data_IF_388902405649
#
_entry.id   IF_388902405649
#
_cell.length_a   1.000
_cell.length_b   1.000
_cell.length_c   1.000
_cell.angle_alpha   90.00
_cell.angle_beta   90.00
_cell.angle_gamma   90.00
#
_symmetry.space_group_name_H-M   'P 1'
#
loop_
_entity.id
_entity.type
_entity.pdbx_description
1 polymer ?
#
# COMPACT_ATOMS: atom_id res chain seq x y z
N UNK A 1 -19.86 0.48 -17.96
CA UNK A 1 -18.70 1.14 -16.98
C UNK A 1 -17.27 1.49 -17.55
N UNK A 2 -16.75 2.61 -18.05
CA UNK A 2 -15.92 2.36 -18.36
C UNK A 2 -14.96 2.78 -17.03
N UNK A 3 -14.34 1.70 -16.72
CA UNK A 3 -13.94 1.91 -15.39
C UNK A 3 -12.34 2.46 -15.78
N UNK A 4 -11.90 3.75 -15.71
CA UNK A 4 -11.10 4.59 -15.62
C UNK A 4 -10.22 4.21 -15.24
N UNK A 5 -8.84 3.81 -15.54
CA UNK A 5 -7.99 3.62 -14.75
C UNK A 5 -7.39 4.22 -13.05
N UNK A 6 -7.15 3.69 -12.02
CA UNK A 6 -7.05 4.59 -10.97
C UNK A 6 -5.35 5.10 -11.46
N UNK A 7 -5.30 6.24 -11.21
CA UNK A 7 -4.30 7.19 -11.25
C UNK A 7 -3.56 7.09 -9.99
N UNK A 8 -2.33 6.15 -9.82
CA UNK A 8 -1.54 5.86 -8.96
C UNK A 8 -0.59 6.97 -8.40
N UNK A 9 -0.84 8.21 -8.65
CA UNK A 9 0.37 9.30 -8.64
C UNK A 9 -0.15 9.62 -7.22
N UNK A 10 1.35 10.35 -6.79
CA UNK A 10 1.48 10.83 -5.40
C UNK A 10 0.85 12.19 -5.04
N UNK A 11 -0.24 12.43 -5.82
CA UNK A 11 -1.15 13.68 -6.44
C UNK A 11 -2.05 13.93 -5.08
N UNK A 12 -1.91 15.05 -4.23
CA UNK A 12 -3.38 15.12 -3.00
C UNK A 12 -3.31 15.11 -1.33
N UNK A 13 -1.84 14.51 -1.22
CA UNK A 13 -0.95 14.64 -0.02
C UNK A 13 -1.72 12.79 0.57
N UNK A 14 -1.97 12.24 -0.21
CA UNK A 14 -2.77 10.99 -0.27
C UNK A 14 -1.46 9.94 -0.61
N UNK A 15 -0.45 8.22 0.20
CA UNK A 15 0.06 7.75 -0.49
C UNK A 15 -0.67 6.81 -1.40
N UNK A 16 0.37 6.29 -2.32
CA UNK A 16 -0.52 5.24 -3.18
C UNK A 16 -0.80 3.87 -2.45
N UNK A 17 -0.53 3.61 -1.15
CA UNK A 17 -1.14 2.61 -0.54
C UNK A 17 -2.35 3.02 0.18
N UNK A 18 -2.64 4.25 0.67
CA UNK A 18 -4.04 5.00 0.83
C UNK A 18 -4.97 4.89 -0.09
N UNK A 19 -4.82 5.23 -1.07
CA UNK A 19 -5.36 5.30 -2.50
C UNK A 19 -6.08 3.97 -2.70
N UNK A 20 -5.38 2.97 -2.57
CA UNK A 20 -5.30 1.31 -2.85
C UNK A 20 -6.72 0.93 -1.78
N UNK A 21 -6.30 1.23 -0.63
CA UNK A 21 -6.92 1.27 0.60
C UNK A 21 -8.42 1.40 0.41
N UNK A 22 -8.51 2.93 0.15
CA UNK A 22 -9.63 3.49 -0.57
C UNK A 22 -10.66 2.39 -1.59
N UNK A 23 -9.64 2.02 -2.38
CA UNK A 23 -10.66 1.24 -3.97
C UNK A 23 -11.03 -0.33 -3.16
N UNK A 24 -10.14 -0.71 -2.06
CA UNK A 24 -10.86 -2.00 -1.12
C UNK A 24 -11.57 -1.80 0.05
N UNK A 25 -11.67 -0.20 0.07
CA UNK A 25 -13.12 -0.34 1.62
C UNK A 25 -12.05 -1.43 2.64
N UNK A 26 -11.20 -0.99 2.61
CA UNK A 26 -10.05 -1.10 3.65
C UNK A 26 -9.17 -0.18 4.71
N UNK A 27 -9.08 -0.72 5.86
CA UNK A 27 -7.78 0.01 6.75
C UNK A 27 -6.97 -0.56 6.61
N UNK A 28 -5.70 -0.05 7.18
CA UNK A 28 -4.37 -1.04 7.46
C UNK A 28 -4.41 -2.14 8.40
N UNK A 29 -5.69 -2.44 8.84
CA UNK A 29 -5.52 -3.52 9.90
C UNK A 29 -6.24 -4.39 9.14
N UNK A 30 -7.43 -4.61 8.51
CA UNK A 30 -7.56 -5.20 7.68
C UNK A 30 -7.01 -5.77 6.55
N UNK A 31 -6.14 -4.64 5.58
CA UNK A 31 -5.01 -5.24 5.24
C UNK A 31 -4.04 -5.70 5.56
N UNK A 32 -3.31 -5.78 6.38
CA UNK A 32 -2.43 -6.49 7.00
C UNK A 32 -2.76 -7.56 7.38
N UNK A 33 -3.91 -8.06 8.11
CA UNK A 33 -4.54 -9.03 8.47
C UNK A 33 -4.47 -10.28 7.13
N UNK A 34 -5.31 -9.19 5.82
CA UNK A 34 -5.60 -10.00 4.72
C UNK A 34 -3.93 -10.53 3.96
N UNK A 35 -2.99 -9.44 3.96
CA UNK A 35 -1.84 -9.86 3.51
C UNK A 35 -0.97 -10.47 4.18
N UNK A 36 -1.51 -11.21 5.30
CA UNK A 36 -0.93 -12.10 6.47
C UNK A 36 -0.06 -11.01 7.10
N UNK A 37 0.26 -10.21 7.45
CA UNK A 37 1.34 -9.39 8.03
C UNK A 37 0.90 -9.05 9.43
N UNK A 38 1.88 -8.89 10.42
CA UNK A 38 1.60 -7.95 11.77
C UNK A 38 1.27 -6.63 11.24
N UNK A 39 0.19 -5.41 11.90
CA UNK A 39 0.32 -4.66 11.86
C UNK A 39 1.77 -3.31 12.12
N UNK A 40 2.46 -4.04 13.45
CA UNK A 40 3.71 -3.62 13.58
C UNK A 40 4.56 -3.03 12.34
N UNK A 41 4.53 -4.69 11.87
CA UNK A 41 5.44 -4.79 10.16
C UNK A 41 5.26 -3.74 9.42
N UNK A 42 3.53 -3.71 9.03
CA UNK A 42 3.18 -2.86 7.94
C UNK A 42 3.70 -1.43 8.38
N UNK A 43 3.32 -1.07 9.85
CA UNK A 43 3.92 0.55 9.95
C UNK A 43 5.42 0.65 9.87
N UNK A 44 6.12 0.11 10.07
CA UNK A 44 7.80 -0.17 9.66
C UNK A 44 8.23 -0.12 8.00
N UNK A 45 7.47 -1.07 7.38
CA UNK A 45 7.41 -0.87 5.95
C UNK A 45 7.44 0.73 6.09
N UNK A 46 5.97 1.10 5.76
CA UNK A 46 5.48 2.43 5.47
C UNK A 46 6.03 3.19 6.15
N UNK A 47 6.94 3.53 6.96
CA UNK A 47 7.90 4.34 7.27
C UNK A 47 9.39 4.29 7.18
N UNK A 48 10.11 3.30 6.07
CA UNK A 48 10.81 2.75 5.83
C UNK A 48 12.06 2.19 6.73
N UNK A 49 11.50 2.40 8.13
CA UNK A 49 12.44 1.71 9.19
C UNK A 49 12.86 0.38 8.59
N UNK A 50 12.11 -0.17 7.99
CA UNK A 50 12.81 -1.77 7.38
C UNK A 50 11.53 -2.04 5.63
N UNK A 51 13.09 -2.86 4.99
CA UNK A 51 13.03 -3.35 3.86
C UNK A 51 11.51 -3.80 3.45
N UNK A 52 10.48 -3.21 2.61
CA UNK A 52 8.76 -4.42 2.27
C UNK A 52 9.84 -5.74 1.56
N UNK A 53 9.13 -6.79 2.62
CA UNK A 53 9.16 -7.78 1.69
C UNK A 53 8.12 -9.08 1.76
N UNK A 54 7.45 -9.71 0.37
CA UNK A 54 6.66 -10.72 0.76
C UNK A 54 6.96 -12.19 0.09
N UNK A 55 6.71 -12.77 1.33
CA UNK A 55 6.48 -14.12 0.61
C UNK A 55 5.43 -14.76 -0.67
N UNK A 56 6.06 -15.55 -1.39
CA UNK A 56 5.17 -15.84 -2.43
C UNK A 56 3.67 -16.16 -2.59
N UNK A 57 3.11 -16.65 -1.11
CA UNK A 57 1.63 -16.41 -0.92
C UNK A 57 1.07 -15.14 -1.05
N UNK A 58 1.90 -14.11 0.03
CA UNK A 58 1.52 -13.05 -0.36
C UNK A 58 1.77 -12.51 -1.25
N UNK A 59 2.03 -11.83 -2.55
CA UNK A 59 2.06 -11.72 -3.87
C UNK A 59 1.11 -11.95 -4.37
N UNK A 60 1.02 -13.42 -3.77
CA UNK A 60 -0.47 -13.94 -4.81
C UNK A 60 -1.67 -13.49 -4.75
N UNK A 61 -2.03 -13.01 -2.97
CA UNK A 61 -2.93 -12.20 -2.89
C UNK A 61 -2.80 -10.97 -2.94
N UNK A 62 -1.90 -9.87 -2.69
CA UNK A 62 -2.07 -8.81 -3.56
C UNK A 62 -2.25 -8.89 -5.08
N UNK A 63 -1.49 -9.39 -5.91
CA UNK A 63 -2.00 -9.73 -7.41
C UNK A 63 -3.73 -9.22 -7.31
N UNK A 64 -4.51 -10.73 -6.68
CA UNK A 64 -5.43 -11.06 -6.83
C UNK A 64 -6.54 -9.14 -6.15
N UNK A 65 -5.57 -8.70 -5.34
CA UNK A 65 -6.59 -7.79 -4.78
C UNK A 65 -6.28 -6.91 -5.98
N UNK A 66 -4.97 -6.37 -6.20
CA UNK A 66 -4.88 -5.51 -7.69
C UNK A 66 -5.85 -5.35 -8.72
N UNK A 67 -5.88 -7.06 -9.35
CA UNK A 67 -6.81 -7.40 -9.91
C UNK A 67 -8.52 -6.56 -9.93
N UNK A 68 -8.85 -6.63 -8.96
CA UNK A 68 -9.92 -6.51 -8.35
C UNK A 68 -10.06 -4.98 -8.85
N UNK A 69 -9.63 -4.36 -8.93
CA UNK A 69 -8.88 -2.73 -9.42
C UNK A 69 -8.78 -2.41 -10.25
N UNK A 70 -8.59 -3.93 -11.49
CA UNK A 70 -7.74 -3.18 -13.17
C UNK A 70 -7.02 -2.93 -12.71
N UNK A 71 -5.50 -3.35 -12.20
CA UNK A 71 -4.13 -3.37 -11.77
C UNK A 71 -3.30 -4.34 -11.58
N UNK A 72 -2.08 -4.57 -12.00
CA UNK A 72 -0.69 -5.68 -11.86
C UNK A 72 0.07 -5.01 -11.43
N UNK A 73 0.92 -5.70 -10.33
CA UNK A 73 2.22 -5.04 -9.84
C UNK A 73 3.14 -4.57 -10.65
N UNK A 74 2.96 -4.19 -11.86
CA UNK A 74 3.53 -3.56 -13.04
C UNK A 74 3.42 -2.26 -12.98
N UNK A 75 2.27 -1.92 -12.70
CA UNK A 75 1.09 -0.30 -12.61
C UNK A 75 2.02 0.15 -11.13
N UNK A 76 2.39 -0.62 -10.39
CA UNK A 76 2.94 0.32 -9.10
C UNK A 76 4.06 0.47 -9.19
N UNK A 77 4.07 1.91 -8.87
CA UNK A 77 5.48 2.68 -8.20
C UNK A 77 6.55 1.87 -7.41
N UNK A 78 7.93 1.89 -7.43
CA UNK A 78 8.78 1.71 -6.48
C UNK A 78 8.38 1.75 -4.90
N UNK A 79 7.73 2.45 -4.47
CA UNK A 79 7.88 3.03 -3.51
C UNK A 79 6.34 3.17 -2.81
N UNK A 80 5.44 2.53 -3.67
CA UNK A 80 3.73 2.77 -3.30
C UNK A 80 3.58 2.26 -2.13
N UNK A 81 4.70 1.78 -1.04
CA UNK A 81 4.05 1.02 0.25
C UNK A 81 4.53 2.18 1.30
N UNK A 82 5.42 3.30 0.65
CA UNK A 82 6.16 4.61 1.59
C UNK A 82 5.47 5.25 1.58
N UNK A 83 4.96 5.53 3.35
CA UNK A 83 4.78 7.10 3.78
C UNK A 83 5.54 7.97 3.13
N UNK A 84 4.91 9.41 2.79
CA UNK A 84 6.10 10.15 2.33
C UNK A 84 7.39 10.64 2.86
N UNK A 85 8.64 10.55 2.16
CA UNK A 85 9.74 10.54 3.16
C UNK A 85 9.60 11.44 3.78
N UNK A 86 9.25 13.35 3.38
CA UNK A 86 9.33 14.23 3.91
C UNK A 86 8.12 14.04 5.15
N UNK A 87 7.34 13.31 5.48
CA UNK A 87 6.19 13.36 6.48
C UNK A 87 6.22 12.14 7.37
N UNK A 88 7.46 11.23 7.31
CA UNK A 88 7.72 10.26 8.17
C UNK A 88 8.64 10.86 9.34
N UNK A 89 8.95 11.99 9.11
CA UNK A 89 10.40 12.51 10.37
C UNK A 89 9.53 13.04 11.35
N UNK A 90 8.24 13.80 11.31
CA UNK A 90 7.50 14.23 11.59
C UNK A 90 6.61 13.36 12.95
N UNK A 91 6.35 12.35 12.52
CA UNK A 91 5.30 11.51 12.92
C UNK A 91 6.22 10.66 14.57
N UNK A 92 7.66 11.03 14.77
CA UNK A 92 8.73 10.76 15.65
C UNK A 92 8.62 11.29 17.41
N UNK A 93 7.65 12.08 16.55
CA UNK A 93 7.44 12.96 17.90
C UNK A 93 6.57 12.60 18.93
N UNK A 94 5.38 12.30 18.48
CA UNK A 94 3.97 11.96 19.42
C UNK A 94 4.32 10.45 20.52
#
# INVERSE_FOLDING_TARGET
MSKDRIDLSRGNGKTVLEQLLEEWDLDYVKFSKLLGFNRISLWQYRIGRREFRLSMTQIKTLEKMLAQVNLKFSDLPDDWILDDPENAENRKSD
#
